data_IF_255325770816
#
_entry.id   IF_255325770816
#
_cell.length_a   1.000
_cell.length_b   1.000
_cell.length_c   1.000
_cell.angle_alpha   90.00
_cell.angle_beta   90.00
_cell.angle_gamma   90.00
#
_symmetry.space_group_name_H-M   'P 1'
#
loop_
_entity.id
_entity.type
_entity.pdbx_description
1 polymer ?
#
# COMPACT_ATOMS: atom_id res chain seq x y z
N UNK A 1 2.46 7.73 -5.47
CA UNK A 1 3.01 8.05 -7.15
C UNK A 1 4.08 8.79 -6.41
N UNK A 2 3.95 9.89 -5.77
CA UNK A 2 4.78 11.04 -5.64
C UNK A 2 6.49 10.41 -4.79
N UNK A 3 6.32 9.39 -4.14
CA UNK A 3 7.32 9.15 -3.45
C UNK A 3 8.01 8.03 -4.39
N UNK A 4 7.93 7.63 -5.41
CA UNK A 4 8.25 6.87 -6.77
C UNK A 4 8.93 7.82 -7.76
N UNK A 5 8.46 8.90 -8.10
CA UNK A 5 9.15 10.03 -9.08
C UNK A 5 9.97 10.63 -8.40
N UNK A 6 10.13 11.38 -6.97
CA UNK A 6 11.00 11.82 -6.35
C UNK A 6 12.22 10.82 -6.21
N UNK A 7 12.23 9.56 -5.99
CA UNK A 7 12.83 7.97 -6.20
C UNK A 7 13.78 8.23 -7.64
N UNK A 8 13.14 8.21 -8.57
CA UNK A 8 13.30 7.91 -10.06
C UNK A 8 13.86 9.46 -10.47
N UNK A 9 13.77 10.39 -9.61
CA UNK A 9 13.78 12.03 -10.66
C UNK A 9 15.63 12.14 -9.54
N UNK A 10 15.29 11.72 -8.34
CA UNK A 10 16.66 11.57 -7.79
C UNK A 10 17.95 10.33 -8.04
N UNK A 11 17.33 9.50 -9.12
CA UNK A 11 18.42 8.34 -9.62
C UNK A 11 18.35 6.98 -8.38
N UNK A 12 17.25 7.15 -7.52
CA UNK A 12 18.07 6.29 -6.49
C UNK A 12 17.32 4.66 -6.85
N UNK A 13 16.22 4.68 -7.68
CA UNK A 13 16.01 3.13 -8.57
C UNK A 13 16.67 2.66 -9.36
N UNK A 14 18.20 3.16 -9.88
CA UNK A 14 18.51 2.75 -10.91
C UNK A 14 19.58 1.51 -10.95
N UNK A 15 19.93 0.94 -11.55
CA UNK A 15 20.29 -0.95 -11.46
C UNK A 15 21.49 -0.95 -10.24
N UNK A 16 22.06 0.20 -9.35
CA UNK A 16 22.43 0.14 -8.16
C UNK A 16 21.67 0.71 -7.05
N UNK A 17 20.73 0.96 -7.19
CA UNK A 17 19.50 1.29 -6.01
C UNK A 17 19.46 0.32 -4.87
N UNK A 18 19.26 0.82 -3.75
CA UNK A 18 18.89 0.29 -2.78
C UNK A 18 17.48 -1.08 -2.84
N UNK A 19 17.75 -1.86 -2.29
CA UNK A 19 16.75 -3.22 -2.21
C UNK A 19 15.50 -2.82 -1.62
N UNK A 20 15.68 -2.86 -0.39
CA UNK A 20 14.90 -2.16 0.60
C UNK A 20 13.92 -0.63 -0.04
N UNK A 21 14.62 0.09 -0.45
CA UNK A 21 14.35 1.33 -1.30
C UNK A 21 13.13 0.89 -2.26
N UNK A 22 13.64 0.04 -3.51
CA UNK A 22 12.61 -0.88 -4.24
C UNK A 22 11.61 -1.19 -3.88
N UNK A 23 11.65 -2.41 -3.06
CA UNK A 23 10.75 -2.93 -2.10
C UNK A 23 9.76 -1.99 -1.10
N UNK A 24 10.17 -1.19 -0.62
CA UNK A 24 9.16 0.05 -0.09
C UNK A 24 8.15 0.80 -1.05
N UNK A 25 8.50 1.01 -2.10
CA UNK A 25 7.95 1.58 -3.57
C UNK A 25 7.05 0.73 -4.28
N UNK A 26 7.60 -0.35 -4.44
CA UNK A 26 6.73 -1.45 -5.71
C UNK A 26 5.84 -2.00 -4.80
N UNK A 27 6.18 -2.40 -3.38
CA UNK A 27 5.27 -3.02 -2.59
C UNK A 27 3.51 -2.30 -2.24
N UNK A 28 3.99 -1.06 -2.21
CA UNK A 28 3.22 -0.19 -1.97
C UNK A 28 2.05 0.22 -3.17
N UNK A 29 2.68 0.18 -4.40
CA UNK A 29 2.02 0.26 -5.88
C UNK A 29 1.13 -0.91 -5.86
N UNK A 30 2.10 -2.05 -5.25
CA UNK A 30 1.06 -3.46 -5.33
C UNK A 30 0.24 -3.45 -4.78
N UNK A 31 -0.07 -3.11 -3.81
CA UNK A 31 -1.03 -3.17 -2.75
C UNK A 31 -1.92 -2.00 -3.30
N UNK A 32 -1.94 -0.97 -3.89
CA UNK A 32 -2.73 0.29 -5.07
C UNK A 32 -2.86 -0.67 -6.25
N UNK A 33 -3.05 -1.14 -6.85
CA UNK A 33 -3.52 -2.21 -7.74
C UNK A 33 -3.78 -3.71 -7.37
N UNK A 34 -3.74 -4.32 -6.22
CA UNK A 34 -4.64 -4.74 -5.21
C UNK A 34 -6.18 -4.21 -4.65
N UNK A 35 -5.74 -3.02 -4.38
CA UNK A 35 -7.19 -2.51 -3.45
C UNK A 35 -7.77 -1.92 -5.06
N UNK A 36 -7.21 -1.25 -5.15
CA UNK A 36 -7.89 -1.19 -7.21
C UNK A 36 -9.12 -2.68 -7.66
N UNK A 37 -8.46 -3.21 -7.93
CA UNK A 37 -9.05 -4.69 -8.43
C UNK A 37 -9.88 -4.98 -7.03
N UNK A 38 -9.41 -5.15 -5.81
CA UNK A 38 -10.80 -5.89 -4.75
C UNK A 38 -11.81 -4.54 -4.76
N UNK A 39 -11.66 -3.43 -5.50
CA UNK A 39 -12.97 -2.31 -5.28
C UNK A 39 -13.70 -2.22 -7.05
N UNK A 40 -12.83 -2.99 -7.82
CA UNK A 40 -13.59 -2.16 -9.20
C UNK A 40 -14.77 -3.08 -9.39
N UNK A 41 -15.48 -4.12 -8.78
CA UNK A 41 -16.73 -4.24 -9.00
C UNK A 41 -17.73 -3.25 -8.16
N UNK A 42 -17.31 -2.43 -7.46
CA UNK A 42 -18.10 -1.55 -6.87
C UNK A 42 -18.71 -0.10 -8.24
N UNK A 43 -17.95 -0.22 -8.96
CA UNK A 43 -18.14 0.94 -9.58
C UNK A 43 -19.31 0.59 -10.97
N UNK A 44 -19.76 -0.51 -10.83
CA UNK A 44 -20.41 -1.14 -11.97
C UNK A 44 -21.69 -1.54 -11.44
N UNK A 45 -22.30 -2.06 -10.17
CA UNK A 45 -23.17 -2.42 -8.86
C UNK A 45 -23.09 -4.25 -9.33
N UNK A 46 -21.92 -4.58 -10.03
CA UNK A 46 -21.80 -5.99 -9.91
C UNK A 46 -22.23 -6.57 -8.28
N UNK A 47 -22.62 -7.65 -8.04
CA UNK A 47 -23.33 -8.59 -7.63
C UNK A 47 -22.20 -8.37 -6.07
N UNK A 48 -22.34 -7.40 -5.35
CA UNK A 48 -21.85 -7.26 -4.38
C UNK A 48 -22.30 -8.41 -2.74
N UNK A 49 -22.60 -9.84 -3.55
CA UNK A 49 -22.86 -11.12 -2.60
C UNK A 49 -21.91 -11.52 -2.33
N UNK A 50 -20.39 -11.13 -3.04
CA UNK A 50 -19.11 -11.50 -2.69
C UNK A 50 -18.63 -10.96 -1.61
N UNK A 51 -18.93 -10.17 -0.45
CA UNK A 51 -18.29 -9.31 0.42
C UNK A 51 -17.06 -10.08 1.18
N UNK A 52 -17.27 -11.22 1.26
CA UNK A 52 -16.18 -12.71 2.11
C UNK A 52 -15.01 -12.29 0.28
N UNK A 53 -15.32 -12.29 -0.54
CA UNK A 53 -14.32 -11.85 -2.09
C UNK A 53 -13.67 -10.64 -1.61
N UNK A 54 -14.15 -9.43 -1.76
CA UNK A 54 -13.64 -8.17 -1.08
C UNK A 54 -12.49 -8.20 0.05
N UNK A 55 -13.27 -8.90 1.15
CA UNK A 55 -12.66 -9.01 2.13
C UNK A 55 -10.87 -9.97 2.01
N UNK A 56 -11.30 -11.04 1.61
CA UNK A 56 -9.81 -11.74 0.86
C UNK A 56 -9.28 -11.28 0.09
N UNK A 57 -9.47 -10.07 -1.04
CA UNK A 57 -8.65 -8.96 -1.76
C UNK A 57 -8.19 -7.84 -1.06
N UNK A 58 -8.97 -7.34 -0.04
CA UNK A 58 -8.08 -6.45 0.94
C UNK A 58 -7.14 -6.94 1.79
N UNK A 59 -7.35 -8.21 2.54
CA UNK A 59 -6.28 -8.74 3.26
C UNK A 59 -4.89 -8.73 2.50
N UNK A 60 -4.98 -9.27 1.33
CA UNK A 60 -3.95 -9.42 -0.03
C UNK A 60 -3.23 -8.24 0.16
N UNK A 61 -4.05 -6.98 0.00
CA UNK A 61 -3.16 -5.89 -0.95
C UNK A 61 -3.05 -5.32 1.17
N UNK A 62 -3.63 -5.80 2.09
CA UNK A 62 -3.05 -5.41 3.31
C UNK A 62 -1.56 -5.99 3.58
N UNK A 63 -1.72 -6.98 3.26
CA UNK A 63 0.16 -7.55 2.94
C UNK A 63 1.22 -7.08 2.91
N UNK A 64 1.05 -6.50 1.34
CA UNK A 64 1.88 -6.37 1.07
C UNK A 64 2.32 -4.63 1.25
N UNK A 65 1.26 -3.78 1.73
CA UNK A 65 1.50 -3.03 3.06
C UNK A 65 2.00 -2.59 4.05
N UNK A 66 1.93 -4.15 4.39
CA UNK A 66 2.73 -4.59 5.62
C UNK A 66 4.49 -4.64 5.12
N UNK A 67 4.42 -4.87 4.05
CA UNK A 67 6.03 -5.64 3.66
C UNK A 67 6.62 -3.77 2.96
N UNK A 68 5.58 -2.93 2.89
CA UNK A 68 6.25 -1.84 1.97
C UNK A 68 6.45 -0.91 3.96
N UNK A 69 5.76 -1.17 4.68
CA UNK A 69 5.99 -0.46 6.25
C UNK A 69 7.13 -1.08 6.67
N UNK A 70 7.80 -2.58 6.18
CA UNK A 70 8.54 -3.07 6.68
C UNK A 70 10.26 -2.98 6.20
N UNK A 71 9.80 -2.15 4.44
CA UNK A 71 10.93 -1.75 4.35
C UNK A 71 11.05 -0.43 4.57
N UNK A 72 10.26 0.37 4.79
CA UNK A 72 10.18 1.93 5.24
C UNK A 72 11.53 1.81 6.88
N UNK A 73 11.02 1.27 7.53
CA UNK A 73 12.11 1.04 8.65
C UNK A 73 13.12 0.65 8.83
N UNK A 74 13.47 -0.54 7.54
CA UNK A 74 14.72 -0.25 7.03
C UNK A 74 15.39 0.63 6.52
N UNK A 75 14.91 1.59 5.54
CA UNK A 75 14.87 2.60 4.99
C UNK A 75 15.73 3.64 5.49
N UNK A 76 14.83 3.84 6.59
CA UNK A 76 15.06 4.76 8.01
C UNK A 76 16.15 4.79 8.48
N UNK A 77 16.97 3.32 8.45
CA UNK A 77 18.56 2.76 9.17
C UNK A 77 19.40 3.41 8.09
N UNK A 78 19.17 3.82 7.12
CA UNK A 78 20.15 3.94 5.57
C UNK A 78 20.56 5.50 5.34
N UNK A 79 19.84 6.26 5.76
CA UNK A 79 19.63 8.06 5.39
C UNK A 79 19.66 8.00 4.04
N UNK A 80 19.11 7.32 3.45
CA UNK A 80 18.77 7.34 1.57
C UNK A 80 17.83 8.21 1.08
N UNK A 81 16.82 9.18 2.15
CA UNK A 81 15.97 9.66 2.02
C UNK A 81 15.78 10.87 3.11
N UNK A 82 15.69 11.97 3.50
CA UNK A 82 15.43 12.95 3.99
C UNK A 82 14.13 12.50 5.42
N UNK A 83 13.82 12.51 6.45
CA UNK A 83 13.27 11.87 7.14
C UNK A 83 11.87 12.47 7.20
N UNK A 84 11.72 13.55 7.04
CA UNK A 84 10.35 14.20 6.96
C UNK A 84 9.76 13.63 5.70
N UNK A 85 10.37 13.61 4.58
CA UNK A 85 9.74 12.76 3.46
C UNK A 85 9.14 11.31 3.71
N UNK A 86 10.43 10.45 4.48
CA UNK A 86 10.11 9.21 4.60
C UNK A 86 8.96 9.13 6.29
N UNK A 87 8.73 9.91 7.03
CA UNK A 87 7.81 9.83 8.20
C UNK A 87 6.45 10.39 6.57
N UNK A 88 6.05 11.03 6.44
CA UNK A 88 5.46 11.49 5.33
C UNK A 88 4.72 10.74 4.62
N UNK A 89 5.77 9.32 3.98
CA UNK A 89 5.31 8.48 3.15
C UNK A 89 4.78 7.55 4.14
N UNK A 90 5.18 7.14 5.58
CA UNK A 90 4.67 6.27 6.38
C UNK A 90 3.29 6.57 6.67
N UNK A 91 3.46 7.80 7.07
CA UNK A 91 1.75 8.47 7.30
C UNK A 91 0.95 7.79 6.43
N UNK A 92 0.59 8.16 5.19
CA UNK A 92 0.00 7.88 3.78
C UNK A 92 0.12 5.90 3.78
N UNK A 93 1.17 4.95 4.53
CA UNK A 93 1.04 3.92 4.60
C UNK A 93 -0.43 3.40 5.61
N UNK A 94 0.18 4.32 6.66
CA UNK A 94 -0.96 3.88 7.92
C UNK A 94 -2.22 4.33 7.79
N UNK A 95 -2.38 5.88 6.68
CA UNK A 95 -3.71 6.00 7.11
C UNK A 95 -4.80 5.10 5.65
N UNK A 96 -3.78 4.26 4.66
CA UNK A 96 -4.26 3.29 3.70
C UNK A 96 -4.34 2.22 4.44
N UNK A 97 -3.92 1.63 5.56
CA UNK A 97 -3.95 0.66 6.16
C UNK A 97 -5.61 0.60 6.87
N UNK A 98 -5.59 1.75 8.24
CA UNK A 98 -7.13 1.99 8.45
C UNK A 98 -8.10 1.96 7.44
N UNK A 99 -7.93 2.49 6.28
CA UNK A 99 -9.00 2.05 5.12
C UNK A 99 -9.25 1.27 5.07
N UNK A 100 -8.41 0.50 4.20
CA UNK A 100 -8.28 -0.90 4.29
C UNK A 100 -8.91 -1.98 5.61
N UNK A 101 -8.94 -1.78 6.72
CA UNK A 101 -9.20 -2.48 7.45
C UNK A 101 -11.06 -1.84 7.94
N UNK A 102 -11.37 -0.41 8.05
CA UNK A 102 -12.43 0.20 7.35
C UNK A 102 -13.35 -0.89 6.55
N UNK A 103 -12.71 -1.12 5.22
CA UNK A 103 -13.45 -1.29 4.09
C UNK A 103 -13.56 -2.94 4.33
N UNK A 104 -13.09 -3.59 5.18
CA UNK A 104 -13.00 -5.28 5.90
C UNK A 104 -13.97 -5.40 6.80
N UNK A 105 -14.13 -4.47 7.88
CA UNK A 105 -15.33 -4.55 8.39
C UNK A 105 -16.80 -4.28 7.55
N UNK A 106 -16.59 -3.15 6.61
CA UNK A 106 -18.12 -2.91 6.61
C UNK A 106 -18.55 -4.06 5.43
N UNK A 107 -17.41 -4.95 5.08
CA UNK A 107 -17.80 -5.95 3.89
C UNK A 107 -18.28 -7.17 4.65
N UNK A 108 -17.67 -7.21 5.89
CA UNK A 108 -17.57 -8.56 6.78
C UNK A 108 -19.30 -8.69 6.79
N UNK A 109 -20.16 -7.63 7.05
CA UNK A 109 -21.22 -7.55 7.47
C UNK A 109 -21.43 -7.57 8.86
N UNK A 110 -20.97 -7.03 9.58
CA UNK A 110 -21.24 -6.32 10.67
C UNK A 110 -22.54 -6.21 11.02
N UNK A 111 -23.96 -7.02 11.13
CA UNK A 111 -25.28 -6.80 11.89
C UNK A 111 -25.36 -5.59 12.13
N UNK A 112 -25.45 -4.86 11.84
CA UNK A 112 -26.65 -3.80 12.35
C UNK A 112 -27.90 -3.89 12.44
#
# INVERSE_FOLDING_TARGET
MAMWHFCDESGLLGENGDADLRRMIFQFQTAGAKIAGALDGLAYDEDLRAGGFIVAALKRALNYLHQSVSAAEKVAGKNLLDSERLESFRADLFEVREEILRLMKRFRGDRQ
#
